data_IF_625078246023
#
_entry.id   IF_625078246023
#
_cell.length_a   1.000
_cell.length_b   1.000
_cell.length_c   1.000
_cell.angle_alpha   90.00
_cell.angle_beta   90.00
_cell.angle_gamma   90.00
#
_symmetry.space_group_name_H-M   'P 1'
#
loop_
_entity.id
_entity.type
_entity.pdbx_description
1 polymer ?
#
# COMPACT_ATOMS: atom_id res chain seq x y z
N UNK A 1 5.74 -14.94 -18.11
CA UNK A 1 6.08 -14.06 -16.58
C UNK A 1 6.66 -12.70 -16.21
N UNK A 2 6.08 -11.95 -15.73
CA UNK A 2 6.60 -10.22 -15.33
C UNK A 2 7.75 -10.19 -14.34
N UNK A 3 8.61 -9.41 -13.98
CA UNK A 3 9.12 -8.67 -13.51
C UNK A 3 8.53 -7.90 -12.37
N UNK A 4 7.25 -7.56 -12.41
CA UNK A 4 6.75 -6.12 -11.75
C UNK A 4 5.54 -6.77 -11.68
N UNK A 5 5.08 -5.46 -11.06
CA UNK A 5 3.72 -5.41 -9.98
C UNK A 5 3.04 -4.01 -10.17
N UNK A 6 1.73 -4.49 -10.90
CA UNK A 6 0.76 -3.18 -10.75
C UNK A 6 -0.09 -2.35 -9.52
N UNK A 7 0.59 -1.08 -9.57
CA UNK A 7 0.34 -0.40 -8.72
C UNK A 7 -1.18 0.28 -8.81
N UNK A 8 -1.64 0.43 -7.89
CA UNK A 8 -3.04 1.63 -8.02
C UNK A 8 -3.19 2.80 -8.36
N UNK A 9 -2.27 3.15 -9.45
CA UNK A 9 -1.88 4.59 -9.50
C UNK A 9 -2.02 4.57 -11.35
N UNK A 10 -2.40 5.61 -11.90
CA UNK A 10 -2.37 5.87 -13.34
C UNK A 10 -2.10 7.08 -13.57
N UNK A 11 -0.34 7.35 -14.33
CA UNK A 11 -0.42 8.37 -14.79
C UNK A 11 0.86 7.96 -15.96
N UNK A 12 1.08 8.49 -16.73
CA UNK A 12 2.23 8.72 -17.90
C UNK A 12 3.79 9.20 -17.35
N UNK A 13 4.66 7.91 -17.39
CA UNK A 13 5.76 8.61 -16.51
C UNK A 13 7.05 8.35 -18.10
N UNK A 14 7.69 9.46 -18.32
CA UNK A 14 8.58 9.83 -19.00
C UNK A 14 9.62 9.18 -19.29
N UNK A 15 10.38 8.48 -17.67
CA UNK A 15 11.29 7.99 -17.43
C UNK A 15 11.06 6.64 -16.51
N UNK A 16 11.82 5.66 -16.20
CA UNK A 16 11.95 5.00 -14.76
C UNK A 16 12.28 6.21 -13.75
N UNK A 17 12.15 5.40 -12.76
CA UNK A 17 11.94 5.98 -11.08
C UNK A 17 12.96 5.02 -10.13
N UNK A 18 13.81 5.19 -9.53
CA UNK A 18 14.42 4.49 -8.26
C UNK A 18 13.14 4.68 -7.20
N UNK A 19 12.82 3.34 -6.97
CA UNK A 19 11.95 3.58 -5.57
C UNK A 19 13.20 3.58 -4.63
N UNK A 20 13.42 1.94 -4.62
CA UNK A 20 14.33 1.79 -3.68
C UNK A 20 15.82 0.95 -4.00
N UNK A 21 16.97 1.86 -3.49
CA UNK A 21 18.21 1.65 -3.97
C UNK A 21 18.44 0.20 -3.42
N UNK A 22 18.07 -0.05 -2.27
CA UNK A 22 18.57 -1.30 -0.90
C UNK A 22 18.21 -2.59 -1.48
N UNK A 23 16.94 -2.38 -2.67
CA UNK A 23 15.95 -3.73 -3.17
C UNK A 23 15.98 -3.76 -4.29
N UNK A 24 16.36 -2.66 -5.19
CA UNK A 24 16.56 -2.67 -6.56
C UNK A 24 15.24 -2.40 -7.04
N UNK A 25 14.40 -1.86 -6.01
CA UNK A 25 12.97 -1.46 -6.62
C UNK A 25 12.75 -0.10 -8.04
N UNK A 26 12.01 -0.15 -8.48
CA UNK A 26 11.93 1.05 -9.72
C UNK A 26 10.36 1.02 -10.10
N UNK A 27 9.95 2.27 -10.05
CA UNK A 27 8.69 2.93 -10.24
C UNK A 27 8.78 3.20 -12.06
N UNK A 28 8.05 2.30 -12.85
CA UNK A 28 7.57 2.52 -14.26
C UNK A 28 6.39 2.42 -14.69
N UNK A 29 6.18 3.03 -15.93
CA UNK A 29 5.16 2.27 -17.11
C UNK A 29 5.68 0.98 -17.48
N UNK A 30 4.60 0.16 -18.18
CA UNK A 30 4.81 -0.49 -19.25
C UNK A 30 5.52 -0.32 -20.50
N UNK A 31 6.66 -0.77 -20.66
CA UNK A 31 7.76 -0.28 -21.80
C UNK A 31 7.43 -0.69 -23.07
N UNK A 32 7.65 -2.18 -22.99
CA UNK A 32 7.24 -3.18 -24.33
C UNK A 32 5.77 -3.81 -24.83
N UNK A 33 5.72 -4.61 -26.16
CA UNK A 33 4.38 -4.40 -26.51
C UNK A 33 3.55 -5.79 -25.65
N UNK A 34 4.89 -6.97 -25.27
CA UNK A 34 4.14 -7.90 -24.37
C UNK A 34 3.37 -6.95 -23.07
N UNK A 35 4.33 -6.13 -22.40
CA UNK A 35 3.65 -5.57 -21.50
C UNK A 35 2.60 -4.76 -21.36
N UNK A 36 2.39 -4.15 -22.00
CA UNK A 36 1.27 -3.27 -22.72
C UNK A 36 0.32 -4.13 -22.56
N UNK A 37 -0.02 -5.23 -23.96
CA UNK A 37 -1.47 -5.75 -23.93
C UNK A 37 -1.17 -6.97 -22.75
N UNK A 38 -0.55 -7.22 -22.17
CA UNK A 38 -0.81 -8.09 -20.88
C UNK A 38 -1.77 -7.16 -20.18
N UNK A 39 -1.50 -6.02 -19.27
CA UNK A 39 -2.26 -5.05 -18.98
C UNK A 39 -3.54 -4.42 -19.59
N UNK A 40 -3.71 -4.54 -20.41
CA UNK A 40 -4.71 -4.27 -21.48
C UNK A 40 -6.05 -4.85 -21.38
N UNK A 41 -5.43 -6.18 -21.84
CA UNK A 41 -6.34 -7.55 -21.81
C UNK A 41 -7.06 -7.65 -20.57
N UNK A 42 -6.43 -7.69 -19.37
CA UNK A 42 -7.00 -7.27 -18.46
C UNK A 42 -7.86 -6.32 -17.39
N UNK A 43 -7.52 -4.81 -18.15
CA UNK A 43 -8.29 -3.75 -18.09
C UNK A 43 -9.54 -3.77 -18.77
N UNK A 44 -9.84 -4.77 -19.97
CA UNK A 44 -10.60 -4.94 -20.81
C UNK A 44 -11.51 -5.88 -20.17
N UNK A 45 -11.10 -7.25 -19.64
CA UNK A 45 -12.09 -8.18 -18.89
C UNK A 45 -12.28 -7.73 -17.94
N UNK A 46 -11.75 -6.93 -16.63
CA UNK A 46 -12.16 -6.04 -15.51
C UNK A 46 -13.30 -5.20 -15.82
N UNK A 47 -13.16 -4.30 -17.10
CA UNK A 47 -14.16 -3.51 -17.52
C UNK A 47 -15.81 -3.76 -17.66
N UNK A 48 -15.37 -5.04 -18.46
CA UNK A 48 -16.64 -6.15 -19.02
C UNK A 48 -17.04 -6.69 -18.13
N UNK A 49 -16.46 -7.29 -16.92
CA UNK A 49 -17.02 -8.27 -16.04
C UNK A 49 -17.43 -7.54 -15.00
N UNK A 50 -17.02 -6.37 -14.61
CA UNK A 50 -17.05 -5.10 -13.37
C UNK A 50 -18.11 -5.33 -13.17
N UNK A 51 -18.34 -4.96 -11.41
CA UNK A 51 -19.81 -5.08 -11.16
C UNK A 51 -20.21 -3.62 -11.00
N UNK A 52 -19.26 -2.24 -10.63
CA UNK A 52 -19.76 -1.42 -10.21
C UNK A 52 -18.81 -0.59 -10.74
N UNK A 53 -19.44 0.75 -11.14
CA UNK A 53 -19.26 1.65 -12.19
C UNK A 53 -18.81 1.20 -13.35
N UNK A 54 -19.53 0.72 -14.46
CA UNK A 54 -18.97 0.89 -15.57
C UNK A 54 -19.34 1.61 -16.76
N UNK A 55 -18.41 2.89 -16.22
CA UNK A 55 -18.01 3.89 -17.63
C UNK A 55 -18.06 3.53 -18.93
N UNK A 56 -19.19 3.66 -19.93
CA UNK A 56 -18.81 3.74 -21.23
C UNK A 56 -17.20 3.71 -21.93
N UNK A 57 -16.95 3.67 -22.76
CA UNK A 57 -15.45 3.56 -23.45
C UNK A 57 -15.65 5.12 -24.09
N UNK A 58 -16.05 5.08 -24.64
CA UNK A 58 -16.50 6.16 -25.59
C UNK A 58 -17.79 6.70 -25.18
N UNK A 59 -17.67 8.23 -25.07
CA UNK A 59 -18.73 9.45 -24.89
C UNK A 59 -20.30 8.31 -25.44
N UNK A 60 -21.41 8.50 -24.86
CA UNK A 60 -22.81 8.16 -24.86
C UNK A 60 -22.94 9.59 -24.50
N UNK A 61 -24.11 10.07 -25.20
CA UNK A 61 -24.71 11.44 -24.90
C UNK A 61 -25.93 10.87 -23.28
N UNK A 62 -25.36 12.45 -22.46
CA UNK A 62 -24.95 12.32 -21.16
C UNK A 62 -24.36 11.78 -20.10
N UNK A 63 -23.47 10.91 -20.20
CA UNK A 63 -22.66 10.13 -19.38
C UNK A 63 -20.81 9.95 -19.24
N UNK A 64 -20.79 10.17 -18.26
CA UNK A 64 -18.92 10.26 -17.81
C UNK A 64 -18.54 9.10 -18.88
N UNK A 65 -18.11 9.24 -19.70
CA UNK A 65 -16.81 8.31 -20.41
C UNK A 65 -15.50 8.08 -19.85
N UNK A 66 -15.02 6.75 -20.16
CA UNK A 66 -13.24 7.18 -19.86
C UNK A 66 -12.10 7.73 -20.79
N UNK A 67 -13.06 7.87 -22.41
CA UNK A 67 -13.15 8.86 -23.26
C UNK A 67 -12.49 9.99 -22.35
N UNK A 68 -13.60 11.00 -21.81
CA UNK A 68 -14.11 11.97 -21.35
C UNK A 68 -12.68 12.16 -19.81
N UNK A 69 -12.77 11.24 -19.22
CA UNK A 69 -11.41 11.33 -18.04
C UNK A 69 -10.03 11.67 -18.90
N UNK A 70 -9.54 10.62 -19.57
CA UNK A 70 -8.41 10.69 -20.24
C UNK A 70 -8.36 11.67 -20.98
N UNK A 71 -9.26 12.63 -21.97
CA UNK A 71 -9.50 14.07 -22.46
C UNK A 71 -8.70 14.85 -21.05
N UNK A 72 -9.83 14.77 -19.93
CA UNK A 72 -9.79 15.90 -19.08
C UNK A 72 -7.83 15.85 -18.05
N UNK A 73 -7.93 14.23 -18.44
CA UNK A 73 -6.08 14.39 -17.63
C UNK A 73 -5.18 14.91 -18.86
N UNK A 74 -5.23 14.72 -19.69
CA UNK A 74 -4.65 15.52 -20.98
C UNK A 74 -4.71 16.94 -20.69
N UNK A 75 -5.52 17.36 -20.89
CA UNK A 75 -5.88 18.88 -20.71
C UNK A 75 -5.73 19.89 -19.23
N UNK A 76 -5.79 18.67 -18.13
CA UNK A 76 -5.04 19.74 -16.79
C UNK A 76 -3.55 19.18 -16.76
N UNK A 77 -2.59 18.76 -17.93
CA UNK A 77 -1.16 18.19 -18.06
C UNK A 77 -1.13 18.90 -19.42
N UNK A 78 -1.97 19.89 -19.72
CA UNK A 78 -1.59 20.89 -21.30
C UNK A 78 0.31 21.14 -21.18
N UNK A 79 0.46 21.62 -20.04
CA UNK A 79 2.13 21.59 -20.08
C UNK A 79 3.16 20.84 -20.52
N UNK A 80 2.60 19.66 -19.95
CA UNK A 80 3.80 18.36 -20.22
C UNK A 80 3.56 17.85 -21.45
N UNK A 81 4.78 18.29 -22.62
CA UNK A 81 5.20 17.24 -23.62
C UNK A 81 4.96 16.15 -23.73
N UNK A 82 5.29 15.54 -22.69
CA UNK A 82 5.61 14.19 -22.69
C UNK A 82 4.16 13.37 -22.94
N UNK A 83 2.94 14.20 -21.89
CA UNK A 83 1.66 13.89 -22.02
C UNK A 83 1.11 14.45 -23.26
N UNK A 84 1.40 15.00 -23.60
CA UNK A 84 0.78 15.74 -25.18
C UNK A 84 0.76 14.46 -26.10
N UNK A 85 2.15 14.37 -26.33
CA UNK A 85 2.93 13.83 -27.70
C UNK A 85 2.59 12.06 -27.18
N UNK A 86 2.03 11.55 -26.05
CA UNK A 86 1.28 10.43 -26.14
C UNK A 86 -0.10 10.14 -26.49
N UNK A 87 -0.88 11.02 -26.23
CA UNK A 87 -2.23 11.25 -26.29
C UNK A 87 -2.42 11.35 -28.06
N UNK A 88 -1.43 12.32 -28.53
CA UNK A 88 -1.68 12.47 -30.33
C UNK A 88 -1.07 11.03 -30.83
N UNK A 89 -0.65 10.13 -30.22
CA UNK A 89 -0.19 8.68 -30.75
C UNK A 89 -1.82 7.73 -30.65
N UNK A 90 -2.79 7.83 -29.80
CA UNK A 90 -3.89 7.63 -29.97
C UNK A 90 -4.93 7.78 -30.40
N UNK A 91 -5.80 7.51 -31.44
CA UNK A 91 -7.60 7.73 -31.75
C UNK A 91 -7.98 7.36 -30.58
N UNK A 92 -8.78 8.49 -29.66
CA UNK A 92 -9.14 8.51 -28.46
C UNK A 92 -11.03 7.84 -28.84
N UNK A 93 -11.68 7.62 -30.51
CA UNK A 93 -12.53 7.38 -31.00
C UNK A 93 -12.93 6.05 -30.79
N UNK A 94 -11.51 5.27 -30.86
CA UNK A 94 -11.66 3.90 -30.81
C UNK A 94 -11.12 3.27 -29.77
N UNK A 95 -12.34 2.18 -28.82
CA UNK A 95 -12.14 1.55 -28.11
C UNK A 95 -10.70 1.02 -27.75
N UNK A 96 -10.05 0.62 -28.71
CA UNK A 96 -8.52 -0.48 -28.01
C UNK A 96 -7.62 0.98 -27.86
N UNK A 97 -7.81 1.84 -28.69
CA UNK A 97 -6.90 2.83 -28.23
C UNK A 97 -6.99 3.13 -26.46
N UNK A 98 -8.00 3.71 -26.71
CA UNK A 98 -8.19 4.13 -25.12
C UNK A 98 -7.95 3.01 -23.73
N UNK A 99 -8.25 1.62 -24.22
CA UNK A 99 -7.29 0.55 -23.21
C UNK A 99 -5.86 0.87 -23.16
N UNK A 100 -5.39 1.08 -24.34
CA UNK A 100 -3.54 0.79 -24.57
C UNK A 100 -3.26 1.81 -24.28
N UNK A 101 -3.96 3.42 -24.23
CA UNK A 101 -3.49 4.61 -23.31
C UNK A 101 -3.50 4.25 -21.99
N UNK A 102 -4.88 3.71 -21.18
CA UNK A 102 -4.79 3.21 -19.70
C UNK A 102 -3.65 2.59 -19.28
N UNK A 103 -3.49 1.32 -20.53
CA UNK A 103 -2.05 0.19 -20.13
C UNK A 103 -1.04 1.07 -20.11
N UNK A 104 -0.26 1.98 -20.95
CA UNK A 104 0.34 2.47 -20.90
C UNK A 104 0.77 3.35 -20.02
N UNK A 105 -0.51 3.89 -19.06
CA UNK A 105 -0.20 5.10 -17.87
C UNK A 105 -0.65 4.15 -16.64
N UNK A 106 -0.32 3.04 -17.37
CA UNK A 106 -0.26 2.25 -15.32
C UNK A 106 0.99 2.24 -14.89
N UNK A 107 0.87 2.56 -13.57
CA UNK A 107 2.33 2.82 -13.21
C UNK A 107 2.34 0.60 -12.59
N UNK A 108 3.73 0.92 -12.74
CA UNK A 108 4.02 -0.70 -12.26
C UNK A 108 5.67 -0.18 -11.07
N UNK A 109 5.66 -1.18 -10.51
CA UNK A 109 7.35 -1.17 -9.79
C UNK A 109 7.64 -2.62 -10.64
N UNK A 110 9.05 -2.38 -10.85
CA UNK A 110 10.08 -3.77 -11.49
C UNK A 110 10.61 -4.33 -9.97
N UNK A 111 10.40 -5.07 -9.98
CA UNK A 111 12.36 -5.91 -8.89
C UNK A 111 13.03 -7.08 -9.96
N UNK A 112 13.95 -7.28 -9.24
CA UNK A 112 14.81 -7.94 -9.75
C UNK A 112 14.76 -9.45 -10.04
N UNK A 113 14.82 -10.06 -10.69
CA UNK A 113 14.09 -11.30 -10.63
C UNK A 113 15.55 -12.11 -10.80
N UNK A 114 16.35 -11.63 -10.91
CA UNK A 114 17.99 -12.49 -10.95
C UNK A 114 17.95 -12.72 -12.26
N UNK A 115 17.25 -12.78 -13.06
CA UNK A 115 17.04 -13.15 -14.97
C UNK A 115 16.17 -14.74 -14.46
N UNK A 116 15.48 -15.05 -13.24
CA UNK A 116 14.98 -16.16 -13.83
C UNK A 116 13.54 -16.70 -14.36
N UNK A 117 13.18 -15.43 -15.26
CA UNK A 117 12.32 -15.25 -16.16
C UNK A 117 12.91 -15.57 -17.16
N UNK A 118 14.07 -15.40 -17.40
CA UNK A 118 14.40 -15.44 -18.33
C UNK A 118 14.91 -17.22 -18.66
N UNK A 119 15.37 -17.25 -17.33
CA UNK A 119 15.70 -19.23 -17.44
C UNK A 119 14.35 -19.75 -17.97
N UNK A 120 13.42 -19.50 -17.16
CA UNK A 120 12.23 -19.82 -17.42
C UNK A 120 11.60 -20.05 -18.74
N UNK A 121 11.82 -18.81 -19.03
CA UNK A 121 11.22 -18.64 -20.88
C UNK A 121 12.11 -19.72 -21.82
N UNK A 122 13.64 -19.95 -21.43
CA UNK A 122 14.14 -20.43 -22.53
C UNK A 122 14.16 -22.29 -22.01
N UNK A 123 13.65 -22.77 -20.95
CA UNK A 123 13.02 -23.86 -20.62
C UNK A 123 11.87 -24.07 -20.88
N UNK A 124 10.86 -23.36 -20.92
CA UNK A 124 9.34 -23.52 -21.64
C UNK A 124 9.43 -23.53 -23.07
N UNK A 125 10.58 -22.85 -23.63
CA UNK A 125 10.87 -23.19 -25.47
C UNK A 125 11.23 -24.43 -25.83
N UNK A 126 11.91 -25.05 -25.23
CA UNK A 126 12.80 -26.50 -25.19
C UNK A 126 11.74 -27.35 -24.65
N UNK A 127 11.08 -27.11 -23.50
CA UNK A 127 9.91 -28.24 -24.00
C UNK A 127 8.71 -28.11 -25.11
N UNK A 128 8.36 -27.14 -25.32
CA UNK A 128 7.46 -26.93 -26.48
C UNK A 128 8.10 -27.96 -27.46
N UNK A 129 9.46 -27.26 -27.93
CA UNK A 129 10.25 -28.35 -28.75
C UNK A 129 10.49 -29.09 -29.07
N UNK A 130 10.89 -30.12 -27.73
CA UNK A 130 10.40 -31.56 -27.51
C UNK A 130 9.57 -32.17 -27.09
N UNK A 131 8.15 -31.93 -27.69
CA UNK A 131 7.15 -32.06 -27.39
C UNK A 131 6.53 -32.35 -26.32
N UNK A 132 7.65 -32.18 -25.18
CA UNK A 132 6.85 -32.30 -23.81
C UNK A 132 6.00 -31.53 -23.26
N UNK A 133 4.91 -31.64 -21.93
CA UNK A 133 4.29 -31.11 -21.78
C UNK A 133 4.08 -31.18 -20.07
N UNK A 134 4.43 -29.99 -19.61
CA UNK A 134 4.65 -29.66 -17.98
C UNK A 134 4.46 -28.49 -17.95
N UNK A 135 4.59 -28.14 -16.39
CA UNK A 135 4.53 -27.42 -15.40
C UNK A 135 5.64 -26.38 -14.87
N UNK A 136 6.40 -25.26 -14.61
CA UNK A 136 7.41 -25.06 -13.73
C UNK A 136 6.36 -24.58 -12.42
N UNK A 137 7.24 -25.28 -11.20
CA UNK A 137 7.28 -24.99 -10.10
C UNK A 137 7.70 -24.20 -9.38
N UNK A 138 7.97 -22.89 -8.70
CA UNK A 138 8.85 -22.18 -7.99
C UNK A 138 8.87 -22.43 -6.88
N UNK A 139 9.97 -22.72 -6.11
CA UNK A 139 10.56 -22.59 -5.01
C UNK A 139 10.29 -21.23 -4.23
N UNK A 140 10.09 -21.91 -2.94
CA UNK A 140 9.35 -20.30 -2.25
C UNK A 140 10.74 -19.14 -1.98
N UNK A 141 11.83 -20.11 -2.17
CA UNK A 141 13.15 -19.44 -2.29
C UNK A 141 13.48 -18.69 -3.52
N UNK A 142 12.54 -18.95 -4.27
CA UNK A 142 13.09 -18.70 -5.65
C UNK A 142 13.25 -17.04 -5.45
N UNK A 143 13.84 -16.58 -6.54
CA UNK A 143 14.31 -14.63 -6.32
C UNK A 143 12.78 -14.14 -6.68
N UNK A 144 12.22 -14.61 -7.55
CA UNK A 144 10.71 -14.02 -8.13
C UNK A 144 9.87 -14.08 -6.87
N UNK A 145 9.56 -14.99 -6.07
CA UNK A 145 8.81 -15.04 -4.91
C UNK A 145 9.23 -14.29 -3.93
N UNK A 146 10.62 -14.17 -3.48
CA UNK A 146 11.43 -14.09 -2.36
C UNK A 146 10.98 -12.04 -2.70
N UNK A 147 11.67 -11.99 -3.94
CA UNK A 147 11.61 -9.81 -4.31
C UNK A 147 10.10 -9.38 -4.47
N UNK A 148 9.18 -10.44 -4.93
CA UNK A 148 7.73 -9.96 -5.09
C UNK A 148 7.04 -10.16 -3.53
N UNK A 149 7.21 -10.94 -2.79
CA UNK A 149 6.81 -10.67 -1.35
C UNK A 149 7.37 -9.52 -0.50
N UNK A 150 8.64 -9.32 -0.44
CA UNK A 150 9.65 -8.38 -0.13
C UNK A 150 8.85 -6.73 -0.82
N UNK A 151 8.46 -6.67 -1.86
CA UNK A 151 8.19 -5.83 -2.56
C UNK A 151 6.91 -5.30 -2.33
N UNK A 152 5.96 -6.00 -2.01
CA UNK A 152 4.62 -6.38 -1.08
C UNK A 152 4.88 -5.61 0.00
N UNK A 153 5.64 -5.91 1.24
CA UNK A 153 5.56 -5.45 2.37
C UNK A 153 6.37 -4.37 2.49
N UNK A 154 7.26 -3.70 1.36
CA UNK A 154 7.81 -2.94 1.36
C UNK A 154 6.32 -1.65 0.99
N UNK A 155 5.68 -1.64 0.15
CA UNK A 155 4.79 -0.80 0.17
C UNK A 155 3.62 -0.78 0.76
N UNK A 156 3.60 -2.01 2.07
CA UNK A 156 2.08 -1.43 2.69
C UNK A 156 2.83 -0.33 3.80
N UNK A 157 4.38 -0.70 4.20
CA UNK A 157 5.46 0.23 4.85
C UNK A 157 5.08 1.96 4.16
N UNK A 158 5.69 2.02 2.85
CA UNK A 158 5.41 3.37 2.60
C UNK A 158 4.07 3.66 2.50
N UNK A 159 2.94 3.03 2.34
CA UNK A 159 1.72 3.51 2.01
C UNK A 159 1.40 3.88 3.66
N UNK A 160 1.72 3.19 4.82
CA UNK A 160 1.69 3.84 6.51
C UNK A 160 2.37 5.01 6.42
N UNK A 161 3.34 5.45 5.31
CA UNK A 161 4.24 6.25 5.64
C UNK A 161 3.60 7.62 4.79
N UNK A 162 3.17 7.39 3.74
CA UNK A 162 2.42 8.45 2.65
C UNK A 162 1.25 8.82 2.99
N UNK A 163 0.42 8.27 3.47
CA UNK A 163 -1.18 8.19 3.23
C UNK A 163 -0.94 9.29 4.15
N UNK A 164 -2.84 9.85 4.03
CA UNK A 164 -3.48 11.08 3.91
C UNK A 164 -4.90 11.32 4.51
N UNK A 165 -5.29 9.92 4.92
CA UNK A 165 -6.28 10.32 5.36
C UNK A 165 -6.82 9.95 6.99
N UNK A 166 -5.43 10.09 7.73
CA UNK A 166 -5.46 10.30 8.89
C UNK A 166 -5.65 8.95 9.67
N UNK A 167 -6.90 9.23 10.74
CA UNK A 167 -7.65 8.01 11.18
C UNK A 167 -8.86 6.96 10.21
N UNK A 168 -9.03 7.98 9.30
CA UNK A 168 -9.59 7.04 7.98
C UNK A 168 -9.01 6.17 7.10
N UNK A 169 -7.59 6.19 7.68
CA UNK A 169 -6.72 4.87 7.47
C UNK A 169 -6.17 3.49 7.65
N UNK A 170 -7.42 2.69 7.22
CA UNK A 170 -7.18 1.16 7.19
C UNK A 170 -5.88 0.44 6.91
N UNK A 171 -5.04 0.92 6.65
CA UNK A 171 -3.36 -0.16 6.30
C UNK A 171 -3.36 -0.43 4.30
N UNK A 172 -4.21 0.09 4.06
CA UNK A 172 -4.28 -0.56 2.58
C UNK A 172 -3.02 -0.30 1.97
N UNK A 173 -2.21 -1.22 1.39
CA UNK A 173 -1.20 -0.92 0.12
C UNK A 173 -1.25 -0.21 -0.88
N UNK A 174 -0.85 0.44 -1.89
CA UNK A 174 -0.57 0.97 -3.07
C UNK A 174 -0.53 -0.28 -4.36
N UNK A 175 -0.18 -1.40 -3.79
CA UNK A 175 0.40 -2.50 -4.82
C UNK A 175 -1.02 -3.34 -4.80
N UNK A 176 -1.34 -3.97 -6.57
CA UNK A 176 -2.40 -5.05 -6.33
C UNK A 176 -1.79 -6.20 -6.05
N UNK A 177 -2.29 -6.76 -4.59
CA UNK A 177 -2.58 -7.87 -4.60
C UNK A 177 -2.66 -9.25 -4.85
N UNK A 178 -1.70 -10.18 -5.74
CA UNK A 178 -2.00 -11.13 -6.23
C UNK A 178 -2.97 -12.62 -5.96
N UNK A 179 -3.83 -12.23 -4.74
CA UNK A 179 -4.29 -13.00 -3.95
C UNK A 179 -5.78 -13.15 -4.37
N UNK A 180 -6.01 -11.89 -4.66
CA UNK A 180 -7.62 -11.16 -4.99
C UNK A 180 -7.41 -11.34 -5.81
N UNK A 181 -9.02 -12.34 -6.60
CA UNK A 181 -9.24 -12.47 -8.15
C UNK A 181 -8.82 -11.79 -9.03
N UNK A 182 -8.10 -11.56 -9.86
CA UNK A 182 -7.27 -10.82 -10.91
C UNK A 182 -8.20 -9.54 -11.20
N UNK A 183 -9.52 -10.06 -11.48
CA UNK A 183 -10.16 -9.26 -11.83
C UNK A 183 -10.89 -7.63 -10.75
N UNK A 184 -11.28 -8.46 -9.49
CA UNK A 184 -11.62 -7.16 -8.84
C UNK A 184 -10.54 -6.71 -8.91
N UNK A 185 -9.19 -6.65 -8.81
CA UNK A 185 -8.23 -5.63 -8.61
C UNK A 185 -8.23 -4.87 -9.76
N UNK A 186 -8.40 -5.01 -10.82
CA UNK A 186 -8.37 -4.16 -12.03
C UNK A 186 -9.87 -3.72 -12.20
N UNK A 187 -10.88 -3.93 -11.42
CA UNK A 187 -12.34 -3.03 -11.18
C UNK A 187 -12.08 -0.73 -10.26
N UNK A 188 -11.21 -1.56 -9.45
CA UNK A 188 -10.18 0.11 -8.67
C UNK A 188 -9.66 0.57 -9.32
N UNK A 189 -9.24 -0.30 -10.69
CA UNK A 189 -8.34 0.46 -11.86
C UNK A 189 -9.18 2.14 -12.48
N UNK A 190 -10.24 1.65 -12.59
CA UNK A 190 -11.60 2.63 -12.97
C UNK A 190 -11.86 3.67 -11.85
N UNK A 191 -11.83 3.42 -10.29
CA UNK A 191 -12.01 4.79 -9.37
C UNK A 191 -10.46 5.00 -9.52
N UNK A 192 -9.24 4.83 -9.90
CA UNK A 192 -8.44 5.70 -9.41
C UNK A 192 -8.70 6.81 -10.89
N UNK A 193 -8.67 6.28 -12.03
CA UNK A 193 -8.83 7.37 -13.28
C UNK A 193 -10.10 8.23 -12.75
N UNK A 194 -10.76 7.91 -12.28
CA UNK A 194 -11.91 8.68 -11.92
C UNK A 194 -11.37 9.81 -10.72
N UNK A 195 -10.25 9.19 -9.21
CA UNK A 195 -10.02 10.41 -9.03
C UNK A 195 -9.09 11.62 -9.65
N UNK A 196 -8.01 10.75 -10.08
CA UNK A 196 -7.33 11.46 -11.12
C UNK A 196 -8.17 12.42 -12.19
N UNK A 197 -9.34 12.05 -12.91
CA UNK A 197 -10.19 12.82 -13.29
C UNK A 197 -11.25 13.68 -12.08
N UNK A 198 -11.48 13.64 -11.28
CA UNK A 198 -12.07 14.58 -10.50
C UNK A 198 -10.48 15.54 -9.59
N UNK A 199 -9.31 15.12 -9.92
CA UNK A 199 -8.10 15.83 -9.01
C UNK A 199 -8.45 17.06 -10.43
N UNK A 200 -8.27 16.58 -11.69
CA UNK A 200 -8.09 17.61 -13.00
C UNK A 200 -9.23 18.61 -12.99
N UNK A 201 -10.64 18.20 -12.84
CA UNK A 201 -11.93 18.98 -13.19
C UNK A 201 -11.83 20.02 -11.86
N UNK A 202 -11.31 19.62 -10.53
CA UNK A 202 -11.39 20.15 -8.63
C UNK A 202 -10.57 20.55 -8.63
N UNK A 203 -9.57 21.51 -8.84
CA UNK A 203 -7.77 21.08 -8.58
C UNK A 203 -8.33 21.60 -6.48
N UNK A 204 -8.83 22.74 -7.28
CA UNK A 204 -9.13 23.12 -5.58
C UNK A 204 -9.52 22.20 -4.28
N UNK A 205 -10.40 21.45 -4.44
CA UNK A 205 -10.83 20.09 -3.52
C UNK A 205 -9.49 19.32 -2.87
N UNK A 206 -8.39 19.15 -4.12
CA UNK A 206 -7.38 17.76 -4.15
C UNK A 206 -6.59 18.27 -3.24
N UNK A 207 -5.76 19.09 -2.92
CA UNK A 207 -4.68 19.48 -2.81
C UNK A 207 -4.66 19.81 -0.93
N UNK A 208 -5.80 19.72 -0.38
CA UNK A 208 -6.08 19.44 1.18
C UNK A 208 -6.88 18.29 1.23
N UNK A 209 -7.41 17.29 0.24
CA UNK A 209 -8.13 16.29 0.67
C UNK A 209 -7.16 15.25 0.85
N UNK A 210 -8.08 14.36 2.14
CA UNK A 210 -7.70 12.98 2.90
C UNK A 210 -7.73 12.40 1.62
N UNK A 211 -7.96 12.07 0.23
CA UNK A 211 -7.63 11.21 -0.70
C UNK A 211 -6.60 11.83 -1.65
N UNK A 212 -5.57 12.32 -1.80
CA UNK A 212 -5.09 13.04 -2.30
C UNK A 212 -3.43 11.87 -2.45
N UNK A 213 -3.72 11.13 -1.66
CA UNK A 213 -2.57 9.81 -1.72
C UNK A 213 -3.02 8.61 -2.30
N UNK A 214 -4.29 8.96 -3.38
CA UNK A 214 -4.63 8.05 -4.56
C UNK A 214 -4.69 8.47 -6.02
N UNK A 215 -3.93 10.04 -5.92
CA UNK A 215 -3.56 10.89 -7.24
C UNK A 215 -1.52 10.42 -7.39
N UNK A 216 -1.41 9.94 -8.22
CA UNK A 216 -0.18 9.71 -8.02
C UNK A 216 1.39 11.38 -8.12
N UNK A 217 0.34 12.24 -9.16
CA UNK A 217 1.53 13.58 -9.51
C UNK A 217 0.88 13.92 -8.16
N UNK A 218 -0.07 13.91 -7.47
CA UNK A 218 -0.06 14.59 -5.66
C UNK A 218 0.80 13.80 -4.84
N UNK A 219 1.08 12.95 -4.79
CA UNK A 219 1.60 11.97 -3.61
C UNK A 219 3.09 11.01 -4.54
N UNK A 220 3.71 10.93 -6.04
CA UNK A 220 4.60 11.17 -6.09
C UNK A 220 5.97 11.46 -5.54
N UNK A 221 5.80 12.78 -5.28
CA UNK A 221 6.86 13.39 -4.13
C UNK A 221 7.10 12.72 -2.97
N UNK A 222 6.10 12.71 -2.28
CA UNK A 222 6.13 11.92 -0.75
C UNK A 222 6.63 10.38 -0.88
N UNK A 223 6.36 10.06 -1.71
CA UNK A 223 6.63 8.51 -1.95
C UNK A 223 8.42 8.20 -2.52
N UNK A 224 8.85 9.08 -3.28
CA UNK A 224 10.33 9.24 -3.74
C UNK A 224 11.00 9.50 -2.19
N UNK A 225 10.51 10.81 -1.63
CA UNK A 225 11.41 11.47 -0.03
C UNK A 225 11.32 10.43 0.81
N UNK A 226 10.02 9.72 1.02
CA UNK A 226 10.18 8.24 2.32
C UNK A 226 10.71 7.29 1.69
N UNK A 227 10.91 6.94 0.65
CA UNK A 227 11.69 5.70 -0.10
C UNK A 227 13.07 6.09 0.24
N UNK A 228 13.67 7.57 -0.40
CA UNK A 228 15.03 7.53 0.01
C UNK A 228 15.04 7.61 1.81
N UNK A 229 14.16 8.16 2.51
CA UNK A 229 14.81 8.03 4.18
C UNK A 229 14.99 6.87 4.46
N UNK A 230 14.17 5.60 3.88
CA UNK A 230 14.29 4.22 4.18
C UNK A 230 15.68 3.31 3.18
N UNK A 231 15.80 3.95 1.73
CA UNK A 231 17.29 3.79 1.61
C UNK A 231 18.47 3.69 2.44
N UNK A 232 18.81 5.05 3.31
CA UNK A 232 19.23 5.11 3.97
C UNK A 232 19.39 5.03 5.50
N UNK A 233 18.26 4.84 5.85
CA UNK A 233 17.96 3.76 7.11
C UNK A 233 18.57 2.36 7.01
N UNK A 234 18.23 1.51 5.69
CA UNK A 234 18.56 -0.17 5.53
C UNK A 234 20.26 -0.04 5.44
N UNK A 235 20.57 1.05 4.90
CA UNK A 235 22.67 1.23 4.69
C UNK A 235 22.86 1.14 6.45
N UNK A 236 22.03 1.80 7.33
CA UNK A 236 22.72 2.08 8.56
C UNK A 236 22.21 0.98 9.32
N UNK A 237 21.35 0.48 9.58
CA UNK A 237 20.74 0.02 10.37
C UNK A 237 19.98 -1.33 9.82
N UNK A 238 19.54 -2.44 10.65
CA UNK A 238 19.06 -3.72 10.66
C UNK A 238 17.54 -3.44 9.97
N UNK A 239 17.53 -3.67 8.92
CA UNK A 239 16.08 -3.83 8.22
C UNK A 239 15.02 -4.84 8.61
N UNK A 240 15.39 -5.91 9.12
CA UNK A 240 14.87 -6.77 9.39
C UNK A 240 13.73 -7.11 10.13
N UNK A 241 13.96 -5.57 11.22
CA UNK A 241 12.81 -5.08 12.27
C UNK A 241 11.59 -4.33 11.57
N UNK A 242 12.00 -3.65 10.24
CA UNK A 242 11.34 -2.85 10.05
C UNK A 242 10.21 -3.38 8.57
N UNK A 243 10.95 -4.68 8.03
CA UNK A 243 10.35 -5.44 7.08
C UNK A 243 9.76 -6.38 7.36
N UNK A 244 9.66 -6.50 9.27
CA UNK A 244 8.92 -7.31 9.70
C UNK A 244 7.53 -6.67 10.18
N UNK A 245 7.74 -5.17 10.56
CA UNK A 245 6.65 -4.14 10.71
C UNK A 245 5.45 -4.25 9.50
N UNK A 246 6.42 -4.32 8.47
CA UNK A 246 6.23 -4.10 7.30
C UNK A 246 5.30 -5.84 6.86
N UNK A 247 5.82 -6.80 6.95
CA UNK A 247 4.88 -7.58 6.47
C UNK A 247 3.84 -8.14 7.90
N UNK A 248 3.54 -7.33 8.62
CA UNK A 248 2.84 -7.33 10.18
C UNK A 248 1.45 -6.50 9.22
N UNK A 249 2.12 -5.29 8.89
CA UNK A 249 0.94 -4.28 8.17
C UNK A 249 0.07 -5.07 7.09
N UNK A 250 0.94 -5.62 5.90
CA UNK A 250 0.34 -6.09 5.06
C UNK A 250 -0.17 -7.53 5.38
N UNK A 251 0.13 -8.34 6.16
CA UNK A 251 -1.23 -9.45 6.94
C UNK A 251 -2.59 -9.15 6.99
N UNK A 252 -2.21 -7.93 8.12
CA UNK A 252 -3.28 -7.24 9.07
C UNK A 252 -4.46 -6.31 7.95
N UNK A 253 -3.95 -6.27 6.43
CA UNK A 253 -4.87 -5.56 5.42
C UNK A 253 -5.30 -6.71 4.65
N UNK A 254 -4.29 -7.55 3.96
CA UNK A 254 -4.56 -8.45 3.04
C UNK A 254 -5.34 -9.56 3.38
N UNK A 255 -4.65 -10.29 4.26
CA UNK A 255 -5.12 -11.62 4.41
C UNK A 255 -6.31 -12.15 5.97
N UNK A 256 -6.46 -11.07 6.85
CA UNK A 256 -7.13 -10.72 8.27
C UNK A 256 -8.64 -9.84 7.81
N UNK A 257 -9.65 -10.76 8.06
CA UNK A 257 -10.92 -10.53 7.79
C UNK A 257 -11.42 -9.74 9.20
N UNK A 258 -11.03 -10.16 10.55
CA UNK A 258 -11.16 -10.23 11.35
C UNK A 258 -10.74 -8.99 12.24
N UNK A 259 -11.31 -7.92 12.51
CA UNK A 259 -11.10 -7.01 13.03
C UNK A 259 -10.01 -7.22 14.82
N UNK A 260 -10.34 -7.99 15.50
CA UNK A 260 -9.69 -8.40 16.67
C UNK A 260 -8.81 -8.57 16.23
N UNK A 261 -8.53 -9.71 15.22
CA UNK A 261 -7.61 -10.19 14.76
C UNK A 261 -6.19 -9.34 14.55
N UNK A 262 -6.66 -7.71 13.26
CA UNK A 262 -6.28 -6.62 13.14
C UNK A 262 -5.84 -6.00 14.44
N UNK A 263 -6.56 -5.77 15.21
CA UNK A 263 -6.36 -4.98 16.77
C UNK A 263 -4.77 -5.67 17.25
N UNK A 264 -5.24 -7.21 17.03
CA UNK A 264 -3.48 -7.51 18.05
C UNK A 264 -2.59 -6.99 17.43
N UNK A 265 -2.36 -7.74 15.87
CA UNK A 265 -1.71 -7.63 14.98
C UNK A 265 -1.02 -6.04 14.80
N UNK A 266 -1.73 -4.98 14.78
CA UNK A 266 -1.31 -3.62 14.41
C UNK A 266 -0.97 -3.27 16.08
N UNK A 267 -1.14 -3.64 17.38
CA UNK A 267 -0.79 -3.65 19.09
C UNK A 267 0.55 -4.22 19.38
N UNK A 268 0.45 -5.13 18.41
CA UNK A 268 1.89 -5.84 18.46
C UNK A 268 3.03 -5.33 17.84
N UNK A 269 2.82 -4.19 17.19
CA UNK A 269 4.18 -3.54 16.40
C UNK A 269 4.28 -2.54 16.97
N UNK A 270 3.32 -2.12 18.22
CA UNK A 270 3.44 -1.00 19.35
C UNK A 270 4.56 -1.69 20.21
N UNK A 271 3.76 -2.95 20.29
CA UNK A 271 4.87 -3.51 21.82
C UNK A 271 5.92 -3.87 21.02
N UNK A 272 6.52 -4.35 19.62
CA UNK A 272 7.53 -5.27 19.33
C UNK A 272 8.55 -3.51 19.13
N UNK A 273 8.36 -2.51 19.18
CA UNK A 273 8.70 -1.52 18.81
C UNK A 273 9.46 -0.78 20.08
N UNK A 274 8.57 -0.39 21.29
CA UNK A 274 8.68 0.59 22.03
C UNK A 274 8.33 -0.63 23.72
N UNK A 275 8.41 -1.35 23.35
CA UNK A 275 8.03 -2.15 25.12
C UNK A 275 9.17 -3.66 24.68
N UNK A 276 9.53 -3.48 26.41
CA UNK A 276 10.74 -4.93 26.40
C UNK A 276 9.89 -5.69 26.48
N UNK A 277 10.71 -7.31 25.96
CA UNK A 277 10.38 -8.45 26.01
C UNK A 277 10.10 -8.71 27.71
N UNK A 278 8.69 -9.10 28.44
CA UNK A 278 9.09 -8.74 30.03
C UNK A 278 10.03 -9.90 30.73
N UNK A 279 10.69 -9.56 31.36
CA UNK A 279 11.14 -10.81 32.56
C UNK A 279 10.39 -11.76 32.98
N UNK A 280 9.94 -12.67 32.28
CA UNK A 280 9.30 -14.02 32.73
C UNK A 280 8.95 -14.63 33.94
N UNK A 281 10.23 -13.82 34.78
CA UNK A 281 10.15 -14.13 36.08
C UNK A 281 9.49 -13.35 37.14
N UNK A 282 8.82 -12.16 36.88
CA UNK A 282 8.51 -11.30 37.32
C UNK A 282 6.72 -11.45 37.53
N UNK A 283 6.17 -10.94 38.98
CA UNK A 283 5.24 -11.27 39.33
C UNK A 283 3.93 -9.39 38.26
N UNK A 284 2.98 -9.46 38.42
CA UNK A 284 2.19 -8.45 37.75
C UNK A 284 2.70 -7.75 36.38
N UNK A 285 3.47 -8.99 35.70
CA UNK A 285 3.90 -8.65 34.21
C UNK A 285 3.18 -7.49 33.04
N UNK A 286 1.28 -8.10 32.90
CA UNK A 286 0.71 -7.42 31.94
C UNK A 286 0.64 -5.67 32.85
N UNK A 287 0.62 -5.41 34.09
CA UNK A 287 0.03 -4.34 34.24
C UNK A 287 1.18 -3.24 34.33
N UNK A 288 2.29 -4.02 33.97
CA UNK A 288 3.58 -3.15 33.45
C UNK A 288 3.87 -3.54 31.90
N UNK A 289 3.67 -3.87 31.10
CA UNK A 289 3.63 -3.67 29.97
C UNK A 289 2.37 -2.64 29.61
N UNK A 290 1.24 -2.78 29.99
CA UNK A 290 0.31 -1.96 29.84
C UNK A 290 0.41 -0.72 30.40
N UNK A 291 1.23 0.14 31.22
CA UNK A 291 1.59 0.72 31.90
C UNK A 291 2.86 1.55 30.71
N UNK A 292 3.84 0.73 30.47
CA UNK A 292 5.11 0.92 29.40
C UNK A 292 4.59 1.00 28.04
N UNK A 293 3.33 0.26 27.74
CA UNK A 293 2.56 0.66 26.34
C UNK A 293 1.76 1.98 26.03
N UNK A 294 0.93 2.31 27.18
CA UNK A 294 0.17 3.57 27.34
C UNK A 294 1.41 5.04 27.17
N UNK A 295 2.39 4.85 28.15
CA UNK A 295 3.56 5.77 28.74
C UNK A 295 4.25 6.18 27.44
N UNK A 296 4.95 5.29 26.82
CA UNK A 296 5.81 5.58 25.89
C UNK A 296 5.29 5.42 24.61
N UNK A 297 4.08 4.89 24.17
CA UNK A 297 3.18 5.51 22.70
C UNK A 297 3.54 7.24 22.95
N UNK A 298 2.42 7.49 23.94
CA UNK A 298 2.21 8.69 24.85
C UNK A 298 3.30 9.47 23.91
N UNK A 299 4.57 9.17 24.31
CA UNK A 299 5.79 10.12 24.41
C UNK A 299 6.18 10.05 22.64
N UNK A 300 6.14 9.36 22.38
CA UNK A 300 6.35 9.21 20.55
C UNK A 300 5.55 9.69 19.76
N UNK A 301 4.45 9.75 20.10
CA UNK A 301 2.90 10.35 19.27
C UNK A 301 3.00 11.26 19.60
N UNK A 302 2.81 11.69 20.78
CA UNK A 302 2.91 13.29 21.06
C UNK A 302 4.17 13.72 20.49
N UNK A 303 5.61 13.65 20.34
CA UNK A 303 6.28 14.37 20.10
C UNK A 303 6.40 14.79 18.45
N UNK A 304 5.90 13.60 17.77
CA UNK A 304 5.77 13.70 16.49
C UNK A 304 3.97 14.74 16.06
N UNK A 305 2.76 14.59 16.88
CA UNK A 305 1.27 15.13 16.23
C UNK A 305 1.14 15.55 17.52
N UNK A 306 1.83 16.69 17.79
CA UNK A 306 2.04 18.28 18.99
C UNK A 306 0.53 18.89 18.79
N UNK A 307 -0.56 18.17 17.51
CA UNK A 307 -1.67 18.71 17.61
C UNK A 307 -3.16 17.87 18.46
N UNK A 308 -2.04 16.66 19.08
CA UNK A 308 -3.09 15.50 19.37
C UNK A 308 -3.47 16.25 21.09
N UNK A 309 -4.64 15.92 21.33
CA UNK A 309 -5.28 15.89 22.56
C UNK A 309 -4.57 14.53 23.86
N UNK A 310 -3.74 14.83 24.33
CA UNK A 310 -3.21 14.11 24.95
C UNK A 310 -3.85 13.34 26.03
N UNK A 311 -4.85 13.88 26.96
CA UNK A 311 -5.95 13.21 27.56
C UNK A 311 -6.68 12.20 26.39
N UNK A 312 -7.51 12.52 25.44
CA UNK A 312 -7.65 11.86 24.33
C UNK A 312 -6.91 10.71 23.98
N UNK A 313 -5.31 11.00 23.50
CA UNK A 313 -4.67 9.56 23.60
C UNK A 313 -4.77 8.94 24.41
N UNK A 314 -4.50 9.61 25.71
CA UNK A 314 -4.17 7.83 26.77
C UNK A 314 -5.14 7.55 27.01
N UNK A 315 -6.70 7.77 27.10
CA UNK A 315 -7.89 6.73 26.85
C UNK A 315 -8.05 6.20 26.11
N UNK A 316 -7.71 6.66 24.37
CA UNK A 316 -7.47 5.79 23.69
C UNK A 316 -6.40 4.68 23.82
N UNK A 317 -5.43 4.96 24.05
CA UNK A 317 -4.43 3.83 24.28
C UNK A 317 -4.34 2.76 25.66
N UNK A 318 -5.01 3.04 26.39
CA UNK A 318 -5.80 2.44 27.77
C UNK A 318 -6.80 1.76 27.07
N UNK A 319 -7.57 1.87 25.72
CA UNK A 319 -8.92 1.29 25.54
C UNK A 319 -8.45 0.39 25.14
N UNK A 320 -7.60 0.67 23.69
CA UNK A 320 -6.83 -0.30 22.68
C UNK A 320 -6.05 -1.50 23.48
N UNK A 321 -5.08 -1.08 24.72
CA UNK A 321 -4.87 -2.36 25.45
C UNK A 321 -5.66 -2.99 25.93
N UNK A 322 -6.90 -2.80 26.75
CA UNK A 322 -8.03 -3.34 27.10
C UNK A 322 -8.84 -4.27 26.43
N UNK A 323 -8.92 -3.89 24.94
CA UNK A 323 -9.14 -4.81 24.21
C UNK A 323 -8.21 -5.62 24.03
N UNK A 324 -7.15 -5.32 23.07
CA UNK A 324 -5.80 -6.08 23.11
C UNK A 324 -6.45 -7.37 24.00
N UNK A 325 -5.94 -6.88 25.39
CA UNK A 325 -5.81 -8.04 26.29
C UNK A 325 -7.56 -9.12 26.78
N UNK A 326 -8.12 -8.24 26.40
CA UNK A 326 -9.26 -9.04 26.57
C UNK A 326 -9.72 -10.38 25.48
N UNK A 327 -9.14 -9.75 24.08
CA UNK A 327 -9.06 -11.02 22.85
C UNK A 327 -7.65 -12.25 22.85
N UNK A 328 -6.93 -11.18 23.55
CA UNK A 328 -5.40 -12.03 23.60
C UNK A 328 -5.71 -13.66 25.30
N UNK A 329 -6.92 -12.71 25.90
CA UNK A 329 -7.04 -14.12 27.23
C UNK A 329 -8.50 -14.81 26.83
N UNK A 330 -9.32 -14.12 25.63
CA UNK A 330 -10.47 -15.27 25.33
C UNK A 330 -11.85 -14.66 26.35
N UNK A 331 -11.89 -12.96 26.78
CA UNK A 331 -12.86 -12.62 27.51
C UNK A 331 -13.89 -12.09 26.93
N UNK A 332 -14.44 -12.91 25.96
CA UNK A 332 -15.58 -12.33 25.21
C UNK A 332 -16.15 -11.75 25.29
N UNK A 333 -16.91 -12.16 27.33
CA UNK A 333 -18.37 -11.21 27.82
C UNK A 333 -17.79 -10.13 28.00
N UNK A 334 -16.82 -9.41 28.35
CA UNK A 334 -16.59 -8.13 28.49
C UNK A 334 -16.22 -7.04 27.01
N UNK A 335 -15.07 -8.30 25.99
CA UNK A 335 -15.52 -7.36 24.84
C UNK A 335 -16.93 -7.04 24.16
N UNK A 336 -17.61 -8.35 24.53
CA UNK A 336 -19.35 -7.74 23.86
C UNK A 336 -20.21 -6.62 24.90
N UNK A 337 -19.76 -6.52 25.87
CA UNK A 337 -20.08 -5.57 26.63
C UNK A 337 -19.54 -3.97 26.18
N UNK A 338 -18.60 -4.47 25.88
CA UNK A 338 -17.46 -2.62 25.46
C UNK A 338 -18.58 -2.90 24.14
N UNK A 339 -18.28 -3.22 23.05
CA UNK A 339 -19.38 -3.44 21.61
C UNK A 339 -20.45 -3.01 21.92
N UNK A 340 -21.52 -3.32 22.51
CA UNK A 340 -23.15 -3.32 22.96
C UNK A 340 -22.99 -1.24 23.66
N UNK A 341 -21.87 -0.66 23.96
CA UNK A 341 -21.43 0.70 24.28
C UNK A 341 -21.07 1.24 22.80
N UNK A 342 -20.43 0.87 21.99
CA UNK A 342 -20.21 1.33 20.95
C UNK A 342 -19.78 0.12 19.95
N UNK A 343 -20.59 -0.25 18.83
CA UNK A 343 -20.49 -1.13 18.43
C UNK A 343 -19.19 -1.06 17.41
N UNK A 344 -18.67 0.22 16.69
CA UNK A 344 -17.34 0.47 16.24
C UNK A 344 -16.18 0.77 16.82
N UNK A 345 -16.52 0.45 18.10
CA UNK A 345 -15.06 0.87 19.22
C UNK A 345 -14.12 0.29 18.42
N UNK A 346 -13.43 -1.11 17.69
CA UNK A 346 -13.24 -1.63 17.27
C UNK A 346 -12.21 -1.14 15.69
N UNK A 347 -13.08 -1.01 15.00
CA UNK A 347 -12.63 0.17 13.89
C UNK A 347 -12.00 0.82 14.22
N UNK A 348 -13.00 1.59 14.78
CA UNK A 348 -12.58 2.78 15.22
C UNK A 348 -10.78 3.11 16.21
N UNK A 349 -10.64 2.31 16.70
CA UNK A 349 -8.87 2.24 17.35
C UNK A 349 -8.24 1.57 16.06
N UNK A 350 -8.86 0.89 15.45
CA UNK A 350 -7.91 0.15 14.38
C UNK A 350 -7.35 1.27 13.33
N UNK A 351 -7.80 2.43 13.29
CA UNK A 351 -7.92 3.56 12.25
C UNK A 351 -6.30 4.71 13.17
N UNK A 352 -7.04 4.84 14.24
CA UNK A 352 -6.09 5.09 15.69
C UNK A 352 -4.88 4.47 15.72
N UNK A 353 -4.46 3.19 15.50
CA UNK A 353 -3.40 2.18 15.90
C UNK A 353 -2.33 2.49 14.34
N UNK A 354 -3.25 2.56 13.40
CA UNK A 354 -1.88 3.08 11.94
C UNK A 354 -1.68 4.44 12.15
N UNK A 355 -2.09 5.12 12.89
CA UNK A 355 -1.67 6.81 12.84
C UNK A 355 -0.41 6.98 13.81
N UNK A 356 -0.64 5.84 14.88
CA UNK A 356 0.27 5.49 15.90
C UNK A 356 1.54 4.83 15.73
N UNK A 357 1.27 3.92 14.55
CA UNK A 357 2.43 2.95 13.96
C UNK A 357 3.28 3.81 12.98
N UNK A 358 2.51 5.03 12.41
CA UNK A 358 3.08 5.70 11.70
C UNK A 358 3.90 6.71 11.97
N UNK A 359 3.46 7.42 13.42
CA UNK A 359 4.17 8.33 13.95
C UNK A 359 5.34 7.64 14.65
N UNK A 360 5.63 6.57 15.13
CA UNK A 360 6.46 5.56 15.37
C UNK A 360 7.43 5.34 14.84
N UNK A 361 7.25 4.80 13.41
CA UNK A 361 7.56 4.37 12.47
C UNK A 361 8.65 5.38 11.78
N UNK A 362 8.12 6.85 11.47
CA UNK A 362 8.47 7.63 11.37
C UNK A 362 9.66 8.20 12.20
N UNK A 363 9.55 8.43 13.44
CA UNK A 363 10.50 8.84 14.82
C UNK A 363 11.69 7.42 14.91
N UNK A 364 11.47 6.43 14.50
CA UNK A 364 12.41 5.24 14.38
C UNK A 364 13.24 5.37 12.89
N UNK A 365 13.22 5.90 12.15
CA UNK A 365 13.61 6.08 10.92
C UNK A 365 14.76 7.16 11.14
N UNK A 366 14.06 7.91 11.67
CA UNK A 366 14.76 9.57 11.91
C UNK A 366 15.66 9.47 13.25
N UNK A 367 15.38 8.83 14.32
CA UNK A 367 16.85 8.36 15.57
C UNK A 367 16.00 7.15 16.18
N UNK A 368 16.86 6.00 15.59
CA UNK A 368 17.02 4.60 16.44
C UNK A 368 17.16 4.74 17.34
N UNK A 369 18.02 5.88 17.68
CA UNK A 369 18.72 5.35 19.55
C UNK A 369 17.72 5.80 20.28
N UNK A 370 17.00 7.30 19.68
CA UNK A 370 16.08 7.40 20.76
C UNK A 370 14.90 6.28 20.81
N UNK A 371 14.51 6.04 19.70
CA UNK A 371 13.48 4.72 19.86
C UNK A 371 13.67 3.02 20.89
N UNK A 372 15.49 3.20 20.52
CA UNK A 372 15.86 1.91 21.81
C UNK A 372 16.31 2.41 23.21
N UNK A 373 15.99 4.18 23.23
CA UNK A 373 16.27 4.79 24.44
C UNK A 373 14.58 4.48 25.50
N UNK A 374 13.74 4.84 24.48
CA UNK A 374 12.13 4.57 24.63
C UNK A 374 11.89 3.55 25.23
N UNK A 375 12.46 2.17 24.62
CA UNK A 375 11.87 1.04 24.52
C UNK A 375 13.02 0.56 25.53
N UNK A 376 13.95 0.72 26.02
CA UNK A 376 14.64 0.72 27.33
C UNK A 376 14.52 0.84 28.80
N UNK A 377 13.87 2.37 28.45
CA UNK A 377 13.46 3.23 29.95
C UNK A 377 12.48 2.65 30.32
#
# INVERSE_FOLDING_TARGET
MFNFIVTEYIYPLKSKFQLSKHFNFTIDNPRNRKEIEYIRERIKKAHREGRDLRFPPIEEEQYISLKGMLVSVRECFDKDKYIINLFEKFNLDNEEDIYTMIAKSCIIIRYDDKGEIKRIEESYNKMIKSGAAGFIMLEDDNPIEVNKRLLYDYSYLISTLVNTEGFDYYGRGFLKDSQIEDNLQFERFIHNLMFLWIHCTHPSKSDSDSSRWRIYPAINKNIIDISKKLDSFFELNNKDTLMYVANILKISDADVKDENIKLLMLTSIIELLLTRNPDSSRFNVEDSINKQFQLKTSIVVYNNRKDLNLNILKEDLKTIYKLRSCIAHGNFKELSRMKLKDEFIISNHIGKLYVYIRCIIEEYIKDPAYIEFIKTS
#
